data_IF_274586285267
#
_entry.id   IF_274586285267
#
_cell.length_a   1.000
_cell.length_b   1.000
_cell.length_c   1.000
_cell.angle_alpha   90.00
_cell.angle_beta   90.00
_cell.angle_gamma   90.00
#
_symmetry.space_group_name_H-M   'P 1'
#
loop_
_entity.id
_entity.type
_entity.pdbx_description
1 polymer ?
#
# COMPACT_ATOMS: atom_id res chain seq x y z
N UNK A 1 8.96 10.39 25.22
CA UNK A 1 9.51 9.58 24.42
C UNK A 1 10.25 10.25 23.28
N UNK A 2 11.18 10.05 22.33
CA UNK A 2 11.84 10.59 21.35
C UNK A 2 11.46 11.06 20.17
N UNK A 3 10.33 9.79 19.72
CA UNK A 3 9.64 9.93 19.01
C UNK A 3 7.90 10.94 18.90
N UNK A 4 7.70 10.78 20.10
CA UNK A 4 6.79 11.97 20.14
C UNK A 4 7.40 13.29 19.95
N UNK A 5 8.23 14.03 20.10
CA UNK A 5 9.02 15.11 20.19
C UNK A 5 9.44 15.17 18.72
N UNK A 6 9.29 14.11 18.19
CA UNK A 6 9.70 14.27 17.05
C UNK A 6 8.54 14.57 15.78
N UNK A 7 7.25 14.11 16.20
CA UNK A 7 6.04 14.23 15.41
C UNK A 7 5.79 15.82 16.01
N UNK A 8 5.85 16.18 16.92
CA UNK A 8 6.02 17.56 17.69
C UNK A 8 6.57 18.54 16.89
N UNK A 9 7.73 18.19 16.62
CA UNK A 9 8.68 19.78 15.38
C UNK A 9 8.09 19.08 14.22
N UNK A 10 8.00 17.94 13.69
CA UNK A 10 7.33 17.82 12.42
C UNK A 10 5.54 18.20 11.93
N UNK A 11 4.82 18.82 13.25
CA UNK A 11 3.82 19.21 12.94
C UNK A 11 4.38 21.04 12.87
N UNK A 12 5.07 21.59 13.61
CA UNK A 12 5.36 22.54 13.77
C UNK A 12 6.19 23.37 12.17
N UNK A 13 6.52 22.55 11.65
CA UNK A 13 6.88 22.56 10.30
C UNK A 13 5.74 22.67 9.33
N UNK A 14 4.81 22.57 9.58
CA UNK A 14 3.29 22.05 8.69
C UNK A 14 3.97 22.11 7.36
N UNK A 15 4.33 20.61 7.01
CA UNK A 15 4.86 20.00 5.77
C UNK A 15 3.04 20.16 4.95
N UNK A 16 3.10 19.78 3.88
CA UNK A 16 1.44 19.64 3.07
C UNK A 16 1.18 18.06 3.02
N UNK A 17 2.43 17.43 2.97
CA UNK A 17 2.19 16.15 3.25
C UNK A 17 3.45 14.91 4.31
N UNK A 18 2.87 14.06 4.53
CA UNK A 18 4.15 13.20 5.80
C UNK A 18 3.47 11.55 5.60
N UNK A 19 4.59 10.67 5.22
CA UNK A 19 4.87 9.51 5.49
C UNK A 19 5.26 8.80 6.35
N UNK A 20 4.30 8.56 7.20
CA UNK A 20 5.24 7.90 9.05
C UNK A 20 5.49 6.27 8.53
N UNK A 21 6.30 5.86 8.16
CA UNK A 21 6.27 4.26 8.41
C UNK A 21 7.25 4.07 9.22
N UNK A 22 7.01 2.29 9.39
CA UNK A 22 7.97 1.47 10.53
C UNK A 22 9.59 1.21 9.49
N UNK A 23 10.42 1.32 10.42
CA UNK A 23 11.52 0.94 10.05
C UNK A 23 11.80 -0.71 9.22
N UNK A 24 12.07 -1.22 8.40
CA UNK A 24 11.92 -2.38 7.96
C UNK A 24 13.29 -3.06 8.63
N UNK A 25 13.30 -3.91 9.56
CA UNK A 25 14.38 -4.58 9.89
C UNK A 25 14.77 -5.89 9.26
N UNK A 26 15.66 -6.53 8.35
CA UNK A 26 16.04 -7.18 7.48
C UNK A 26 17.35 -7.82 7.51
N UNK A 27 17.75 -8.57 8.32
CA UNK A 27 19.26 -8.36 8.21
C UNK A 27 19.84 -9.38 7.83
N UNK A 28 19.35 -10.29 7.02
CA UNK A 28 19.62 -11.30 6.23
C UNK A 28 19.85 -11.10 5.21
N UNK A 29 19.11 -9.71 4.36
CA UNK A 29 18.93 -8.87 3.15
C UNK A 29 20.08 -8.48 3.33
N UNK A 30 20.25 -7.14 4.00
CA UNK A 30 20.86 -6.38 4.36
C UNK A 30 21.60 -6.42 5.38
N UNK A 31 23.05 -6.52 5.12
CA UNK A 31 24.83 -6.39 5.93
C UNK A 31 24.86 -5.57 6.31
N UNK A 32 24.57 -4.42 6.25
CA UNK A 32 24.89 -3.08 7.34
C UNK A 32 23.55 -3.17 8.59
N UNK A 33 22.59 -4.10 8.13
CA UNK A 33 21.48 -3.92 9.69
C UNK A 33 21.65 -4.42 10.35
N UNK A 34 22.52 -5.70 10.01
CA UNK A 34 23.14 -6.67 11.10
C UNK A 34 24.26 -6.35 12.62
N UNK A 35 24.59 -4.97 12.04
CA UNK A 35 25.24 -4.06 13.21
C UNK A 35 23.88 -3.46 14.13
N UNK A 36 22.88 -3.60 14.25
CA UNK A 36 21.63 -3.07 15.11
C UNK A 36 21.15 -3.93 15.90
N UNK A 37 21.04 -3.73 17.49
CA UNK A 37 21.56 -4.76 18.13
C UNK A 37 19.59 -4.86 18.21
N UNK A 38 19.05 -6.33 17.85
CA UNK A 38 17.34 -6.01 17.55
C UNK A 38 16.74 -5.78 18.85
N UNK A 39 17.32 -6.14 20.34
CA UNK A 39 17.10 -5.37 21.60
C UNK A 39 16.83 -4.03 21.96
N UNK A 40 17.27 -2.94 20.74
CA UNK A 40 17.15 -1.31 20.61
C UNK A 40 16.13 -1.33 19.79
N UNK A 41 15.20 -1.67 19.13
CA UNK A 41 14.43 -1.85 18.62
C UNK A 41 13.09 -1.76 18.92
N UNK A 42 11.85 -1.27 18.69
CA UNK A 42 10.49 -1.34 19.26
C UNK A 42 10.00 -2.35 19.22
N UNK A 43 9.17 -3.04 20.24
CA UNK A 43 8.42 -4.19 20.03
C UNK A 43 7.24 -4.17 19.23
N UNK A 44 6.22 -5.43 18.72
CA UNK A 44 5.31 -4.57 17.89
C UNK A 44 4.02 -3.69 18.63
N UNK A 45 4.49 -4.30 20.13
CA UNK A 45 2.83 -3.19 20.83
C UNK A 45 3.62 -1.83 20.72
N UNK A 46 5.32 -1.57 21.15
CA UNK A 46 5.47 0.29 21.13
C UNK A 46 5.56 0.45 19.61
N UNK A 47 5.31 -0.36 18.68
CA UNK A 47 5.13 0.17 16.99
C UNK A 47 3.90 0.45 17.29
N UNK A 48 2.89 -0.34 17.38
CA UNK A 48 1.47 -0.11 17.69
C UNK A 48 0.91 1.46 18.16
N UNK A 49 1.83 1.60 19.55
CA UNK A 49 1.40 2.73 20.62
C UNK A 49 2.04 3.87 19.78
N UNK A 50 3.37 3.56 18.90
CA UNK A 50 3.81 4.89 18.10
C UNK A 50 2.71 5.49 17.03
N UNK A 51 2.35 4.21 16.16
CA UNK A 51 1.52 4.69 14.99
C UNK A 51 0.41 5.02 15.73
N UNK A 52 -0.85 4.75 16.78
CA UNK A 52 -2.09 5.21 17.52
C UNK A 52 -1.47 6.77 17.81
N UNK A 53 -0.63 6.97 18.27
CA UNK A 53 -0.04 8.62 18.99
C UNK A 53 -0.15 9.63 17.79
N UNK A 54 0.63 8.82 16.31
CA UNK A 54 1.12 9.77 15.21
C UNK A 54 -0.30 10.09 14.65
N UNK A 55 -1.32 9.03 14.58
CA UNK A 55 -2.59 9.25 14.29
C UNK A 55 -3.31 9.93 15.17
N UNK A 56 -3.23 9.95 16.12
CA UNK A 56 -3.93 11.06 16.92
C UNK A 56 -3.22 12.78 16.81
N UNK A 57 -2.35 12.48 17.15
CA UNK A 57 -1.47 14.17 17.18
C UNK A 57 -1.59 14.85 15.90
N UNK A 58 -1.54 13.97 14.62
CA UNK A 58 -1.12 14.38 13.55
C UNK A 58 -2.86 15.01 12.61
N UNK A 59 -3.93 13.97 13.35
CA UNK A 59 -5.05 14.52 12.63
C UNK A 59 -5.65 16.01 13.94
N UNK A 60 -5.33 15.57 15.31
CA UNK A 60 -5.51 16.73 16.10
C UNK A 60 -4.75 17.56 15.22
N UNK A 61 -3.96 17.81 15.03
CA UNK A 61 -2.88 19.05 13.86
C UNK A 61 -3.62 19.08 12.67
N UNK A 62 -4.75 19.07 12.20
CA UNK A 62 -5.63 19.18 11.16
C UNK A 62 -5.55 18.01 9.90
N UNK A 63 -4.23 17.49 10.00
CA UNK A 63 -4.16 16.18 8.92
C UNK A 63 -5.04 15.47 8.37
N UNK A 64 -5.55 15.06 7.53
CA UNK A 64 -6.30 14.17 7.12
C UNK A 64 -5.46 12.69 6.71
N UNK A 65 -6.08 11.60 7.99
CA UNK A 65 -5.41 10.27 7.32
C UNK A 65 -5.67 9.38 6.20
N UNK A 66 -4.70 9.80 5.14
CA UNK A 66 -4.99 9.15 4.08
C UNK A 66 -5.26 7.63 4.25
N UNK A 67 -4.02 6.89 4.57
CA UNK A 67 -4.03 5.64 4.84
C UNK A 67 -2.77 4.81 5.08
N UNK A 68 -2.75 3.80 5.37
CA UNK A 68 -1.15 3.06 5.56
C UNK A 68 -0.16 4.08 6.65
N UNK A 69 0.30 4.55 5.71
CA UNK A 69 1.44 5.78 6.56
C UNK A 69 1.28 7.08 5.92
N UNK A 70 0.02 7.98 5.53
CA UNK A 70 0.13 8.75 4.90
C UNK A 70 -0.47 9.54 5.21
N UNK A 71 -0.19 11.11 5.07
CA UNK A 71 -1.15 11.74 5.82
C UNK A 71 -0.92 13.07 4.91
N UNK A 72 -1.89 13.92 4.42
CA UNK A 72 -2.37 15.52 4.12
C UNK A 72 -3.04 16.15 4.54
N UNK A 73 -2.57 17.67 3.89
CA UNK A 73 -3.44 18.67 4.78
C UNK A 73 -4.90 18.40 4.24
N UNK A 74 -6.07 18.78 4.59
CA UNK A 74 -7.37 18.66 3.87
C UNK A 74 -7.29 19.15 2.15
N UNK A 75 -6.39 20.58 1.83
CA UNK A 75 -6.67 21.35 0.87
C UNK A 75 -5.47 20.41 -0.07
N UNK A 76 -5.16 19.49 0.19
CA UNK A 76 -4.32 18.93 -1.02
C UNK A 76 -4.64 17.58 -1.43
N UNK A 77 -4.32 17.75 -2.64
CA UNK A 77 -4.73 16.88 -3.65
C UNK A 77 -5.03 15.81 -3.53
N UNK A 78 -4.23 14.53 -2.73
CA UNK A 78 -4.64 13.56 -2.29
C UNK A 78 -5.86 13.33 -1.32
N UNK A 79 -5.54 14.48 -0.68
CA UNK A 79 -7.32 14.42 0.42
C UNK A 79 -8.49 14.67 -0.51
N UNK A 80 -8.02 15.30 -1.38
CA UNK A 80 -9.70 15.80 -2.16
C UNK A 80 -10.02 14.23 -2.89
N UNK A 81 -9.08 14.06 -3.76
CA UNK A 81 -9.00 12.64 -4.64
C UNK A 81 -10.01 11.56 -3.70
N UNK A 82 -9.08 11.52 -2.26
CA UNK A 82 -9.86 10.60 -1.77
C UNK A 82 -11.05 10.74 -1.37
N UNK A 83 -11.60 11.85 -0.84
CA UNK A 83 -12.95 12.38 -1.36
C UNK A 83 -13.81 11.83 -2.05
N UNK A 84 -13.30 12.24 -3.32
CA UNK A 84 -14.11 12.47 -4.63
C UNK A 84 -13.57 10.95 -5.14
N UNK A 85 -13.13 9.67 -4.08
CA UNK A 85 -13.07 8.64 -4.41
C UNK A 85 -12.27 8.24 -6.00
N UNK A 86 -11.35 8.94 -6.78
CA UNK A 86 -10.50 9.48 -7.02
C UNK A 86 -9.27 8.84 -6.92
N UNK A 87 -8.54 8.82 -6.11
CA UNK A 87 -7.52 8.95 -5.30
C UNK A 87 -6.72 7.46 -5.45
N UNK A 88 -5.44 7.10 -6.21
CA UNK A 88 -5.05 6.01 -7.09
C UNK A 88 -3.90 5.84 -6.31
N UNK A 89 -3.62 4.97 -6.41
CA UNK A 89 -1.65 4.07 -5.72
C UNK A 89 -1.22 3.44 -7.19
N UNK A 90 0.21 3.88 -6.77
CA UNK A 90 1.58 3.29 -7.70
C UNK A 90 2.35 2.74 -7.04
N UNK A 91 3.49 2.41 -7.18
CA UNK A 91 4.87 1.78 -6.98
C UNK A 91 5.45 3.03 -5.81
N UNK A 92 4.94 4.33 -6.58
CA UNK A 92 5.65 5.28 -5.95
C UNK A 92 4.92 5.93 -3.99
N UNK A 93 3.48 5.46 -4.57
CA UNK A 93 2.89 5.66 -3.80
C UNK A 93 1.69 6.52 -3.85
N UNK A 94 0.67 7.40 -2.52
CA UNK A 94 -0.41 7.87 -3.51
C UNK A 94 -0.44 8.72 -4.54
N UNK A 95 -1.18 8.62 -5.36
CA UNK A 95 -1.29 9.32 -6.68
C UNK A 95 -2.92 9.80 -6.78
N UNK A 96 -2.59 11.10 -7.60
CA UNK A 96 -3.39 12.25 -8.86
C UNK A 96 -3.51 11.13 -10.44
N UNK A 97 -2.37 10.65 -10.66
CA UNK A 97 -1.86 10.43 -11.89
C UNK A 97 -1.88 8.67 -12.04
N UNK A 98 -2.64 8.01 -11.66
CA UNK A 98 -3.19 6.58 -12.01
C UNK A 98 -3.49 6.62 -13.26
N UNK A 99 -3.71 6.84 -14.20
CA UNK A 99 -3.91 6.76 -15.49
C UNK A 99 -3.10 6.44 -16.38
N UNK A 100 -1.84 7.28 -15.70
CA UNK A 100 -0.79 7.51 -16.86
C UNK A 100 0.40 6.64 -15.98
N UNK A 101 1.10 6.25 -17.43
CA UNK A 101 2.14 5.04 -17.59
C UNK A 101 3.52 5.73 -16.70
N UNK A 102 3.59 4.97 -15.84
CA UNK A 102 5.19 5.15 -15.17
C UNK A 102 6.18 4.50 -15.63
N UNK A 103 7.11 5.23 -15.42
CA UNK A 103 8.74 5.15 -16.09
C UNK A 103 9.24 4.74 -14.56
N UNK A 104 9.91 3.85 -14.25
CA UNK A 104 11.11 3.85 -13.00
C UNK A 104 12.15 3.79 -13.70
N UNK A 105 13.09 4.99 -13.14
CA UNK A 105 14.59 4.79 -13.63
C UNK A 105 15.60 4.73 -12.35
N UNK A 106 16.40 4.23 -12.77
CA UNK A 106 17.27 3.79 -11.69
C UNK A 106 17.34 2.39 -11.33
N UNK A 107 18.18 2.10 -10.22
CA UNK A 107 18.52 0.37 -10.22
C UNK A 107 16.82 -0.54 -9.10
N UNK A 108 16.43 -1.21 -9.66
CA UNK A 108 15.80 -1.55 -9.13
C UNK A 108 14.00 -1.19 -9.26
N UNK A 109 14.07 -0.10 -9.99
CA UNK A 109 12.87 0.90 -10.03
C UNK A 109 11.63 -0.20 -10.91
N UNK A 110 10.30 0.31 -10.27
CA UNK A 110 9.24 -0.37 -10.93
C UNK A 110 8.73 0.40 -12.18
N UNK A 111 8.44 -0.20 -13.34
CA UNK A 111 7.30 0.68 -14.36
C UNK A 111 6.38 0.34 -14.36
N UNK A 112 5.31 1.14 -15.04
CA UNK A 112 3.60 0.50 -15.16
C UNK A 112 3.56 0.89 -16.47
N UNK A 113 3.23 0.07 -17.58
CA UNK A 113 3.56 0.91 -18.61
C UNK A 113 1.63 -0.31 -19.12
N UNK A 114 0.40 0.33 -19.16
CA UNK A 114 -0.70 -0.40 -19.69
C UNK A 114 -0.66 -1.21 -18.75
N UNK A 115 -0.85 -2.62 -19.22
CA UNK A 115 -1.16 -3.68 -18.29
C UNK A 115 0.72 -4.27 -17.85
N UNK A 116 1.47 -4.42 -18.74
CA UNK A 116 2.63 -4.50 -17.93
C UNK A 116 3.20 -3.59 -16.82
N UNK A 117 3.69 -4.66 -15.70
CA UNK A 117 4.88 -4.24 -14.72
C UNK A 117 6.03 -4.56 -15.20
N UNK A 118 7.26 -3.79 -15.02
CA UNK A 118 8.49 -4.54 -15.08
C UNK A 118 9.71 -3.24 -14.79
N UNK A 119 10.41 -4.26 -13.95
CA UNK A 119 11.27 -4.34 -12.88
C UNK A 119 12.69 -3.73 -13.37
N UNK A 120 13.50 -3.05 -13.54
CA UNK A 120 15.16 -2.84 -13.48
C UNK A 120 15.90 -3.63 -12.56
N UNK A 121 16.84 -4.32 -12.85
CA UNK A 121 17.58 -4.72 -12.05
C UNK A 121 18.27 -4.71 -10.34
N UNK A 122 17.88 -4.45 -9.82
CA UNK A 122 18.40 -4.48 -8.26
C UNK A 122 20.02 -4.47 -8.12
N UNK A 123 20.78 -5.18 -8.93
CA UNK A 123 22.19 -5.22 -8.92
C UNK A 123 23.01 -3.68 -9.51
N UNK A 124 23.60 -3.13 -9.11
CA UNK A 124 24.33 -1.88 -9.70
C UNK A 124 24.85 -2.01 -10.18
N UNK A 125 26.28 -2.91 -10.50
CA UNK A 125 26.91 -3.23 -11.55
C UNK A 125 26.65 -3.45 -12.85
N UNK A 126 25.59 -4.91 -13.01
CA UNK A 126 24.66 -5.41 -13.86
C UNK A 126 24.14 -4.47 -14.44
N UNK A 127 23.20 -3.47 -13.77
CA UNK A 127 22.65 -2.48 -14.37
C UNK A 127 23.39 -1.33 -15.00
N UNK A 128 24.42 -1.43 -14.39
CA UNK A 128 25.26 0.01 -14.98
C UNK A 128 25.97 -1.08 -17.07
N UNK A 129 26.43 -2.13 -16.41
CA UNK A 129 26.76 -2.60 -17.28
C UNK A 129 25.39 -3.05 -18.95
N UNK A 130 24.13 -3.20 -17.96
CA UNK A 130 23.96 -3.93 -19.18
C UNK A 130 23.13 -2.18 -19.86
N UNK A 131 23.04 -0.99 -18.88
CA UNK A 131 22.66 0.52 -19.95
C UNK A 131 24.26 0.72 -20.85
N UNK A 132 25.06 0.69 -20.62
CA UNK A 132 26.55 0.83 -21.38
C UNK A 132 26.41 0.16 -22.55
N UNK A 133 25.88 -0.58 -22.59
CA UNK A 133 25.63 -1.56 -23.69
C UNK A 133 24.24 -1.32 -24.61
N UNK A 134 23.74 0.00 -24.35
CA UNK A 134 22.20 0.54 -24.96
C UNK A 134 21.25 -0.27 -24.91
N UNK A 135 21.06 -1.34 -23.66
CA UNK A 135 20.06 -1.77 -23.24
C UNK A 135 19.01 -1.62 -22.34
N UNK A 136 17.91 -2.04 -22.20
CA UNK A 136 17.04 -2.06 -20.77
C UNK A 136 17.52 -2.82 -20.00
N UNK A 137 17.51 -2.16 -18.83
CA UNK A 137 18.09 -3.11 -17.65
C UNK A 137 17.15 -3.95 -16.77
N UNK A 138 15.82 -3.90 -17.91
CA UNK A 138 14.89 -5.07 -16.98
C UNK A 138 15.29 -6.16 -16.64
N UNK A 139 14.68 -6.70 -15.55
CA UNK A 139 15.17 -7.84 -14.73
C UNK A 139 13.68 -9.28 -14.89
N UNK A 140 12.73 -8.49 -14.87
CA UNK A 140 11.77 -9.19 -14.40
C UNK A 140 10.48 -8.58 -14.94
N UNK A 141 9.26 -8.78 -15.31
CA UNK A 141 7.96 -8.02 -15.47
C UNK A 141 6.60 -9.33 -15.11
N UNK A 142 5.82 -8.37 -15.41
CA UNK A 142 4.07 -9.47 -15.34
C UNK A 142 3.32 -8.64 -16.26
N UNK A 143 3.06 -9.32 -17.28
CA UNK A 143 2.02 -8.71 -18.07
C UNK A 143 0.89 -8.98 -17.21
N UNK A 144 -0.29 -8.45 -16.97
CA UNK A 144 -1.54 -8.73 -16.08
C UNK A 144 -2.73 -9.12 -17.29
N UNK A 145 -3.28 -10.20 -16.55
CA UNK A 145 -4.19 -11.21 -17.51
C UNK A 145 -5.55 -10.06 -16.98
N UNK A 146 -6.71 -10.40 -17.17
CA UNK A 146 -7.90 -10.65 -16.93
C UNK A 146 -8.36 -10.31 -15.42
N UNK A 147 -8.03 -12.24 -14.74
CA UNK A 147 -8.22 -11.78 -13.45
C UNK A 147 -7.11 -10.84 -12.74
N UNK A 148 -5.87 -10.25 -13.02
CA UNK A 148 -4.78 -9.59 -12.16
C UNK A 148 -5.63 -8.06 -12.03
N UNK A 149 -5.98 -7.78 -13.56
CA UNK A 149 -7.23 -6.57 -13.61
C UNK A 149 -8.03 -6.46 -12.72
N UNK A 150 -8.98 -6.98 -12.49
CA UNK A 150 -9.99 -6.87 -11.66
C UNK A 150 -9.53 -7.21 -10.54
N UNK A 151 -8.77 -7.86 -9.99
CA UNK A 151 -7.66 -8.03 -8.23
C UNK A 151 -7.44 -6.89 -8.27
N UNK A 152 -6.50 -5.92 -9.04
CA UNK A 152 -6.08 -4.51 -9.20
C UNK A 152 -6.91 -3.91 -9.09
N UNK A 153 -8.18 -3.13 -9.57
CA UNK A 153 -8.91 -2.54 -9.13
C UNK A 153 -9.62 -2.62 -8.24
N UNK A 154 -9.98 -3.84 -7.75
CA UNK A 154 -10.75 -4.71 -6.39
C UNK A 154 -9.74 -3.67 -5.07
N UNK A 155 -8.44 -4.21 -4.92
CA UNK A 155 -7.49 -3.35 -4.17
C UNK A 155 -7.04 -1.97 -4.32
N UNK A 156 -7.23 -1.61 -5.57
CA UNK A 156 -6.99 0.18 -5.67
C UNK A 156 -8.41 0.89 -5.03
N UNK A 157 -9.61 0.59 -5.01
CA UNK A 157 -10.45 0.85 -4.54
C UNK A 157 -10.40 0.54 -2.49
N UNK A 158 -10.38 -0.30 -2.33
CA UNK A 158 -9.89 -0.95 -1.06
C UNK A 158 -8.54 -0.25 -0.51
N UNK A 159 -7.62 0.09 -1.12
CA UNK A 159 -6.29 0.64 -0.62
C UNK A 159 -6.36 1.96 -0.08
N UNK A 160 -7.25 2.76 -1.34
CA UNK A 160 -7.33 4.17 -1.88
C UNK A 160 -8.16 4.44 -1.34
N UNK A 161 -9.55 4.47 -1.25
CA UNK A 161 -10.92 4.97 -1.45
C UNK A 161 -11.85 4.26 -0.27
N UNK A 162 -10.73 3.33 0.88
CA UNK A 162 -11.22 2.94 2.26
C UNK A 162 -12.81 1.86 1.71
N UNK A 163 -13.95 2.08 0.45
CA UNK A 163 -14.89 1.58 0.08
C UNK A 163 -14.88 1.05 -1.41
N UNK A 164 -15.81 -0.12 -1.70
CA UNK A 164 -15.64 -0.60 -3.01
C UNK A 164 -17.11 -1.27 -2.66
N UNK A 165 -17.99 -0.39 -4.35
CA UNK A 165 -19.19 -0.86 -4.34
C UNK A 165 -18.77 -1.80 -5.36
N UNK A 166 -19.77 -2.70 -5.39
CA UNK A 166 -19.50 -4.27 -6.53
C UNK A 166 -20.15 -3.83 -7.57
N UNK A 167 -21.25 -2.79 -8.29
CA UNK A 167 -21.35 -2.29 -9.06
C UNK A 167 -20.34 -1.82 -10.02
N UNK A 168 -19.35 -0.83 -9.34
CA UNK A 168 -18.51 -0.83 -9.75
C UNK A 168 -17.65 -1.71 -10.68
N UNK A 169 -17.01 -2.46 -10.20
CA UNK A 169 -16.66 -4.01 -10.67
C UNK A 169 -17.20 -4.75 -11.88
N UNK A 170 -18.51 -4.98 -11.35
CA UNK A 170 -19.59 -5.62 -12.10
C UNK A 170 -19.32 -4.92 -13.67
N UNK A 171 -19.98 -3.64 -13.98
CA UNK A 171 -19.99 -2.78 -14.51
C UNK A 171 -18.92 -2.90 -15.60
N UNK A 172 -17.62 -2.45 -14.63
CA UNK A 172 -16.20 -2.34 -15.60
C UNK A 172 -16.09 -3.63 -16.44
N UNK A 173 -16.02 -4.88 -15.48
CA UNK A 173 -15.37 -5.94 -16.43
C UNK A 173 -16.81 -6.91 -16.71
N UNK A 174 -17.83 -6.65 -16.62
CA UNK A 174 -18.93 -8.10 -16.96
C UNK A 174 -18.84 -8.73 -16.04
N UNK A 175 -19.27 -9.17 -14.63
CA UNK A 175 -18.63 -9.99 -14.06
C UNK A 175 -19.86 -10.11 -12.74
N UNK A 176 -20.34 -11.50 -12.30
CA UNK A 176 -20.87 -10.98 -10.76
C UNK A 176 -20.30 -10.97 -9.88
N UNK A 177 -19.68 -10.12 -9.48
CA UNK A 177 -18.69 -9.87 -8.28
C UNK A 177 -18.77 -10.97 -6.98
N UNK A 178 -20.01 -11.31 -6.22
CA UNK A 178 -20.07 -12.61 -5.41
C UNK A 178 -19.57 -13.34 -5.87
N UNK A 179 -20.31 -14.40 -7.10
CA UNK A 179 -19.78 -15.25 -7.87
C UNK A 179 -18.60 -15.34 -8.17
N UNK A 180 -17.90 -14.51 -8.78
CA UNK A 180 -16.24 -14.50 -8.95
C UNK A 180 -15.49 -14.64 -7.96
N UNK A 181 -15.73 -13.65 -6.77
CA UNK A 181 -14.83 -13.85 -5.59
C UNK A 181 -15.85 -14.83 -4.31
N UNK A 182 -16.36 -15.89 -4.94
CA UNK A 182 -17.04 -16.34 -4.11
C UNK A 182 -16.05 -17.33 -2.85
N UNK A 183 -14.38 -17.69 -3.61
CA UNK A 183 -13.66 -18.57 -2.62
C UNK A 183 -12.95 -17.24 -1.32
N UNK A 184 -13.44 -16.17 -1.69
CA UNK A 184 -12.53 -15.06 -0.81
C UNK A 184 -14.00 -14.95 0.35
N UNK A 185 -15.26 -15.25 -0.29
CA UNK A 185 -16.32 -14.47 0.93
C UNK A 185 -16.07 -15.07 2.10
N UNK A 186 -15.71 -16.16 2.86
CA UNK A 186 -15.37 -16.50 4.25
C UNK A 186 -14.82 -15.58 5.15
N UNK A 187 -13.79 -15.34 4.33
CA UNK A 187 -12.32 -14.64 5.06
C UNK A 187 -13.04 -13.22 4.66
N UNK A 188 -13.75 -12.54 4.08
CA UNK A 188 -14.04 -11.06 4.67
C UNK A 188 -15.25 -11.32 5.54
N UNK A 189 -16.43 -11.92 5.64
CA UNK A 189 -17.40 -12.50 6.33
C UNK A 189 -16.38 -12.49 7.83
N UNK A 190 -15.22 -12.96 8.05
CA UNK A 190 -14.54 -13.60 9.39
C UNK A 190 -14.16 -12.04 9.54
N UNK A 191 -13.88 -11.00 8.43
CA UNK A 191 -13.06 -9.93 8.97
C UNK A 191 -13.97 -9.00 9.31
N UNK A 192 -15.70 -8.93 8.60
CA UNK A 192 -16.51 -8.29 9.19
C UNK A 192 -17.16 -8.26 10.52
N UNK A 193 -16.78 -10.29 10.76
CA UNK A 193 -17.18 -10.05 12.62
C UNK A 193 -16.59 -9.67 13.64
N UNK A 194 -15.32 -9.48 13.15
CA UNK A 194 -13.93 -8.57 13.55
C UNK A 194 -14.16 -7.07 13.64
N UNK A 195 -15.11 -6.98 12.86
CA UNK A 195 -15.23 -4.88 13.09
C UNK A 195 -14.30 -3.92 12.38
N UNK A 196 -13.57 -5.39 11.56
CA UNK A 196 -12.06 -4.64 10.27
C UNK A 196 -13.12 -3.69 9.06
N UNK A 197 -14.35 -4.57 9.18
CA UNK A 197 -15.23 -4.23 7.23
C UNK A 197 -16.52 -3.84 7.84
N UNK A 198 -17.30 -3.19 7.07
CA UNK A 198 -18.73 -3.71 7.19
C UNK A 198 -18.99 -4.19 5.54
N UNK A 199 -19.43 -5.27 5.34
CA UNK A 199 -19.82 -5.95 4.11
C UNK A 199 -21.50 -6.38 4.16
N UNK A 200 -21.86 -6.39 3.08
CA UNK A 200 -23.39 -6.25 2.86
C UNK A 200 -23.28 -6.96 0.44
N UNK A 201 -24.11 -7.20 0.20
CA UNK A 201 -24.44 -7.30 -1.11
C UNK A 201 -24.33 -6.48 -1.97
N UNK A 202 -23.94 -5.21 -1.56
CA UNK A 202 -23.78 -4.44 -2.53
C UNK A 202 -22.29 -3.71 -2.70
N UNK A 203 -21.64 -3.46 -1.51
CA UNK A 203 -20.26 -3.23 -1.47
C UNK A 203 -19.89 -3.34 -0.09
N UNK A 204 -18.38 -3.51 0.10
CA UNK A 204 -17.59 -3.01 1.30
C UNK A 204 -16.82 -2.01 1.11
N UNK A 205 -17.05 -1.91 2.91
CA UNK A 205 -16.44 -0.45 3.84
C UNK A 205 -15.86 -0.96 4.71
N UNK A 206 -14.41 -0.32 4.54
CA UNK A 206 -13.28 -0.43 5.57
C UNK A 206 -13.55 0.30 7.19
N UNK A 207 -13.92 -0.23 8.24
CA UNK A 207 -14.28 0.78 9.42
C UNK A 207 -12.77 1.20 9.98
N UNK A 208 -13.27 2.33 10.75
CA UNK A 208 -12.17 2.93 11.46
C UNK A 208 -11.28 1.79 12.35
N UNK A 209 -11.33 0.55 12.98
CA UNK A 209 -10.23 -0.25 13.03
C UNK A 209 -9.71 -0.83 11.92
N UNK A 210 -10.38 -0.86 11.16
CA UNK A 210 -10.19 -1.63 9.42
C UNK A 210 -8.78 -1.08 8.71
N UNK A 211 -8.64 0.04 8.94
CA UNK A 211 -7.95 1.25 8.72
C UNK A 211 -6.68 1.25 8.61
N UNK A 212 -6.34 0.72 9.84
CA UNK A 212 -5.32 0.04 10.34
C UNK A 212 -4.27 -1.57 9.47
N UNK A 213 -5.18 -1.73 9.23
CA UNK A 213 -5.22 -2.89 8.51
C UNK A 213 -5.48 -3.54 7.10
N UNK A 214 -5.60 -2.20 6.31
CA UNK A 214 -6.06 -2.31 5.09
C UNK A 214 -5.29 -2.76 4.34
N UNK A 215 -4.29 -3.34 4.66
CA UNK A 215 -3.38 -3.78 3.96
C UNK A 215 -4.01 -5.85 3.67
N UNK A 216 -4.04 -6.05 5.19
CA UNK A 216 -4.70 -7.21 5.80
C UNK A 216 -6.24 -7.54 4.62
N UNK A 217 -6.87 -6.68 4.14
CA UNK A 217 -7.94 -6.68 3.64
C UNK A 217 -8.02 -6.71 2.21
N UNK A 218 -7.10 -6.03 1.95
CA UNK A 218 -6.48 -5.91 0.32
C UNK A 218 -5.86 -7.44 0.02
N UNK A 219 -5.07 -8.01 0.68
CA UNK A 219 -4.24 -9.52 0.72
C UNK A 219 -5.58 -10.35 0.50
N UNK A 220 -6.78 -10.53 0.70
CA UNK A 220 -8.29 -11.49 0.90
C UNK A 220 -8.00 -11.61 -1.15
N UNK A 221 -7.56 -10.28 -1.55
CA UNK A 221 -7.76 -10.42 -2.91
C UNK A 221 -6.66 -10.71 -4.33
N UNK A 222 -5.77 -10.72 -3.20
CA UNK A 222 -4.20 -11.16 -3.99
C UNK A 222 -3.84 -12.57 -4.83
N UNK A 223 -4.24 -13.08 -5.56
CA UNK A 223 -4.42 -14.40 -6.37
C UNK A 223 -2.43 -15.10 -6.01
N UNK A 224 -1.57 -14.10 -5.95
CA UNK A 224 -0.19 -14.92 -5.99
C UNK A 224 0.28 -15.01 -4.50
N UNK A 225 -0.13 -14.58 -3.34
CA UNK A 225 0.69 -14.83 -2.14
C UNK A 225 0.42 -16.08 -1.71
N UNK A 226 -1.23 -16.79 -1.77
CA UNK A 226 -0.83 -18.48 -1.41
C UNK A 226 0.09 -18.94 -2.37
N UNK A 227 0.34 -18.96 -3.83
CA UNK A 227 1.59 -19.26 -4.64
C UNK A 227 3.03 -18.96 -3.59
N UNK A 228 3.16 -18.58 -2.85
CA UNK A 228 4.73 -17.62 -2.98
C UNK A 228 4.94 -18.26 -1.82
N UNK A 229 6.28 -19.09 -1.98
CA UNK A 229 6.92 -19.80 -0.72
C UNK A 229 6.62 -18.45 0.63
N UNK A 230 6.48 -18.45 1.63
CA UNK A 230 6.33 -17.69 3.13
C UNK A 230 7.68 -16.45 2.71
N UNK A 231 7.92 -15.71 1.57
CA UNK A 231 8.81 -14.71 1.37
C UNK A 231 8.63 -13.30 3.24
N UNK A 232 9.60 -13.47 3.53
CA UNK A 232 9.36 -12.72 4.69
C UNK A 232 9.33 -11.09 4.14
N UNK A 233 7.70 -10.82 4.32
CA UNK A 233 7.78 -9.49 4.23
C UNK A 233 7.75 -8.90 5.28
N UNK A 234 8.18 -7.37 5.45
CA UNK A 234 7.99 -6.69 6.57
C UNK A 234 6.92 -7.02 7.16
N UNK A 235 7.04 -6.81 8.79
CA UNK A 235 5.71 -7.45 9.24
C UNK A 235 4.56 -5.92 8.97
N UNK A 236 3.42 -6.09 8.91
CA UNK A 236 2.17 -4.84 9.01
C UNK A 236 2.21 -4.40 10.39
N UNK A 237 2.68 -4.72 11.56
CA UNK A 237 3.21 -4.18 12.84
C UNK A 237 4.10 -5.08 13.07
#
# INVERSE_FOLDING_TARGET
MAFARTVEEVISLQPDRLSVFNYAHLPERFKPQRRINTSDLPSPADKLQMLEHTIEQLTGAGYRYIGMDHFALPDDELAIAQEESTLQRNFQGYTTHGHCDLIGLGVSAISQIGELYCQNNSDIALYQHTLASEQLATSRGLLCNQDDRIRREVIQQIICNLHLPFARIEQAFNIDFRGYFSAQWPELEAMAADGLIALNNEQLTVLPAGRLLVRSVCMAFDAYLAQQPRQRFSRVI
#
